data_IF_939182285647
#
_entry.id   IF_939182285647
#
_cell.length_a   1.000
_cell.length_b   1.000
_cell.length_c   1.000
_cell.angle_alpha   90.00
_cell.angle_beta   90.00
_cell.angle_gamma   90.00
#
_symmetry.space_group_name_H-M   'P 1'
#
loop_
_entity.id
_entity.type
_entity.pdbx_description
1 polymer ?
#
# COMPACT_ATOMS: atom_id res chain seq x y z
N UNK A 1 -59.07 2.92 7.55
CA UNK A 1 -58.56 4.13 6.35
C UNK A 1 -57.97 5.41 7.28
N UNK A 2 -56.73 5.66 7.44
CA UNK A 2 -56.41 6.42 7.83
C UNK A 2 -56.28 8.02 7.29
N UNK A 3 -56.93 8.92 7.56
CA UNK A 3 -57.11 10.20 6.94
C UNK A 3 -55.89 11.10 7.81
N UNK A 4 -55.33 11.01 7.50
CA UNK A 4 -54.18 11.61 7.83
C UNK A 4 -54.21 13.10 6.91
N UNK A 5 -54.36 14.10 8.11
CA UNK A 5 -54.69 15.43 7.65
C UNK A 5 -53.07 15.99 6.91
N UNK A 6 -53.42 16.66 5.96
CA UNK A 6 -52.56 17.26 4.80
C UNK A 6 -51.46 18.01 5.66
N UNK A 7 -51.54 18.35 6.73
CA UNK A 7 -50.73 18.54 7.71
C UNK A 7 -49.73 18.37 8.16
N UNK A 8 -49.79 16.77 8.02
CA UNK A 8 -49.07 15.35 8.74
C UNK A 8 -48.55 14.90 7.90
N UNK A 9 -48.67 15.04 6.15
CA UNK A 9 -48.37 14.61 5.14
C UNK A 9 -47.06 15.26 4.88
N UNK A 10 -47.52 16.48 5.14
CA UNK A 10 -46.30 17.56 4.52
C UNK A 10 -45.24 17.48 6.03
N UNK A 11 -45.26 17.47 7.22
CA UNK A 11 -44.13 17.34 8.10
C UNK A 11 -43.60 16.12 7.78
N UNK A 12 -43.58 15.20 7.60
CA UNK A 12 -43.22 13.47 7.05
C UNK A 12 -42.14 13.80 6.00
N UNK A 13 -43.13 14.69 5.03
CA UNK A 13 -42.20 14.81 3.53
C UNK A 13 -40.88 15.56 4.20
N UNK A 14 -41.24 16.28 4.83
CA UNK A 14 -39.67 17.70 5.29
C UNK A 14 -39.17 16.74 5.67
N UNK A 15 -39.44 15.86 6.75
CA UNK A 15 -38.75 14.83 7.73
C UNK A 15 -37.93 14.47 6.77
N UNK A 16 -38.40 13.51 5.49
CA UNK A 16 -37.64 12.08 4.77
C UNK A 16 -37.03 12.90 4.08
N UNK A 17 -37.18 14.21 3.82
CA UNK A 17 -36.68 14.91 2.83
C UNK A 17 -34.95 15.64 3.73
N UNK A 18 -34.92 15.44 4.92
CA UNK A 18 -33.86 16.18 5.35
C UNK A 18 -33.18 15.16 5.85
N UNK A 19 -33.49 13.81 6.21
CA UNK A 19 -32.93 12.55 6.71
C UNK A 19 -31.96 12.14 5.28
N UNK A 20 -32.96 12.13 3.98
CA UNK A 20 -32.24 11.60 2.60
C UNK A 20 -30.62 12.57 2.34
N UNK A 21 -31.29 14.02 2.62
CA UNK A 21 -30.15 15.09 2.41
C UNK A 21 -28.91 14.93 3.39
N UNK A 22 -28.82 14.06 4.54
CA UNK A 22 -27.76 14.28 5.27
C UNK A 22 -27.14 12.59 5.18
N UNK A 23 -27.36 11.90 4.39
CA UNK A 23 -27.03 10.54 4.10
C UNK A 23 -26.13 11.00 2.64
N UNK A 24 -26.19 12.47 1.87
CA UNK A 24 -25.65 12.98 1.01
C UNK A 24 -24.25 13.12 1.20
N UNK A 25 -23.74 13.10 2.44
CA UNK A 25 -22.35 13.94 2.66
C UNK A 25 -21.35 12.93 3.68
N UNK A 26 -22.00 11.25 3.29
CA UNK A 26 -20.66 10.19 3.94
C UNK A 26 -20.04 9.93 2.73
N UNK A 27 -19.89 10.69 1.23
CA UNK A 27 -19.03 10.15 0.19
C UNK A 27 -17.79 10.27 0.86
N UNK A 28 -17.03 9.21 1.63
CA UNK A 28 -15.62 9.15 1.91
C UNK A 28 -14.99 10.04 0.58
N UNK A 29 -13.98 11.29 0.94
CA UNK A 29 -13.09 11.52 -0.47
C UNK A 29 -12.25 10.65 -0.49
N UNK A 30 -12.06 9.45 -1.72
CA UNK A 30 -11.60 9.26 -2.32
C UNK A 30 -10.42 10.10 -2.90
N UNK A 31 -9.25 10.75 -2.30
CA UNK A 31 -8.08 10.86 -3.08
C UNK A 31 -7.91 11.90 -4.14
N UNK A 32 -8.38 13.24 -3.70
CA UNK A 32 -7.67 14.09 -4.64
C UNK A 32 -7.17 14.57 -3.94
N UNK A 33 -5.64 13.79 -4.31
CA UNK A 33 -4.41 14.29 -3.93
C UNK A 33 -3.82 15.27 -4.88
N UNK A 34 -3.86 16.44 -4.51
CA UNK A 34 -3.53 17.70 -5.71
C UNK A 34 -1.83 17.30 -5.71
N UNK A 35 -1.51 17.44 -6.48
CA UNK A 35 -0.18 16.90 -7.04
C UNK A 35 0.71 18.52 -6.30
N UNK A 36 1.31 18.07 -5.30
CA UNK A 36 1.62 19.30 -4.46
C UNK A 36 3.01 19.97 -5.92
N UNK A 37 3.10 20.83 -6.24
CA UNK A 37 3.69 21.80 -7.68
C UNK A 37 5.17 22.31 -6.40
N UNK A 38 5.03 21.74 -5.21
CA UNK A 38 6.74 21.97 -4.56
C UNK A 38 7.39 20.94 -4.97
N UNK A 39 6.98 19.92 -5.10
CA UNK A 39 7.65 18.48 -5.34
C UNK A 39 8.63 18.77 -6.59
N UNK A 40 8.69 20.07 -7.67
CA UNK A 40 9.12 19.83 -8.73
C UNK A 40 10.61 20.27 -8.74
N UNK A 41 10.90 20.69 -7.25
CA UNK A 41 11.89 21.56 -7.09
C UNK A 41 13.23 20.00 -6.63
N UNK A 42 12.57 19.23 -6.24
CA UNK A 42 13.46 18.16 -6.17
C UNK A 42 14.01 17.85 -6.99
N UNK A 43 15.09 18.39 -7.44
CA UNK A 43 16.39 17.36 -8.16
C UNK A 43 16.96 16.31 -7.75
N UNK A 44 15.67 15.41 -7.09
CA UNK A 44 16.12 13.76 -7.43
C UNK A 44 16.16 13.53 -8.55
N UNK A 45 17.81 13.33 -8.82
CA UNK A 45 18.14 12.43 -9.93
C UNK A 45 17.27 11.04 -10.04
N UNK A 46 16.14 10.84 -10.59
CA UNK A 46 15.30 9.69 -10.55
C UNK A 46 16.07 8.85 -11.95
N UNK A 47 16.93 8.49 -11.29
CA UNK A 47 18.09 7.17 -12.13
C UNK A 47 16.55 6.38 -12.58
N UNK A 48 15.82 7.05 -13.48
CA UNK A 48 14.90 6.08 -14.02
C UNK A 48 15.55 5.04 -14.65
N UNK A 49 16.01 3.83 -14.36
CA UNK A 49 16.49 2.07 -14.75
C UNK A 49 15.39 1.98 -16.08
N UNK A 50 16.03 1.58 -16.48
CA UNK A 50 15.53 1.72 -18.06
C UNK A 50 14.43 0.05 -17.68
N UNK A 51 14.67 -0.62 -17.03
CA UNK A 51 13.96 -1.61 -16.73
C UNK A 51 13.44 -1.72 -15.66
N UNK A 52 12.46 -2.83 -15.02
CA UNK A 52 11.52 -3.14 -13.77
C UNK A 52 12.80 -4.07 -13.14
N UNK A 53 13.07 -3.61 -11.88
CA UNK A 53 13.73 -4.38 -11.07
C UNK A 53 13.36 -6.02 -10.97
N UNK A 54 14.18 -6.66 -11.79
CA UNK A 54 14.06 -8.03 -11.53
C UNK A 54 14.73 -9.03 -10.81
N UNK A 55 14.39 -10.78 -10.54
CA UNK A 55 14.97 -11.21 -10.07
C UNK A 55 15.94 -11.96 -10.60
N UNK A 56 16.98 -11.69 -9.91
CA UNK A 56 18.09 -12.51 -10.90
C UNK A 56 18.82 -13.86 -9.57
N UNK A 57 18.95 -15.07 -10.57
CA UNK A 57 19.26 -16.11 -9.50
C UNK A 57 20.63 -15.95 -8.73
N UNK A 58 20.41 -16.43 -7.57
CA UNK A 58 22.15 -16.32 -7.20
C UNK A 58 22.12 -17.57 -6.10
N UNK A 59 23.36 -17.57 -5.99
CA UNK A 59 23.65 -19.34 -4.92
C UNK A 59 24.03 -18.14 -3.54
N UNK A 60 23.86 -18.11 -2.31
CA UNK A 60 23.89 -17.91 -0.73
C UNK A 60 24.16 -18.86 -0.30
N UNK A 61 24.93 -18.91 0.53
CA UNK A 61 25.68 -20.22 1.83
C UNK A 61 25.31 -21.79 0.67
N UNK A 62 25.59 -21.64 -0.25
CA UNK A 62 25.29 -23.07 -1.06
C UNK A 62 24.17 -23.27 -1.39
N UNK A 63 22.77 -22.59 -1.09
CA UNK A 63 21.73 -22.66 -1.59
C UNK A 63 21.37 -21.67 -2.80
N UNK A 64 20.24 -22.01 -3.48
CA UNK A 64 20.20 -21.39 -4.72
C UNK A 64 18.89 -20.10 -4.52
N UNK A 65 19.05 -19.21 -4.33
CA UNK A 65 18.23 -18.05 -4.54
C UNK A 65 17.68 -17.30 -5.58
N UNK A 66 17.24 -16.20 -5.32
CA UNK A 66 15.96 -14.85 -6.00
C UNK A 66 16.76 -14.15 -5.59
N UNK A 67 17.71 -13.17 -6.20
CA UNK A 67 17.91 -11.60 -5.64
C UNK A 67 17.30 -10.44 -6.18
N UNK A 68 16.39 -9.83 -5.52
CA UNK A 68 15.21 -8.47 -5.85
C UNK A 68 16.52 -7.08 -5.15
N UNK A 69 16.89 -6.62 -6.86
CA UNK A 69 17.84 -5.44 -6.30
C UNK A 69 17.45 -4.32 -6.11
N UNK A 70 16.96 -3.86 -4.84
CA UNK A 70 15.86 -2.31 -4.96
C UNK A 70 17.46 -1.65 -4.30
N UNK A 71 17.42 -0.29 -5.31
CA UNK A 71 18.51 0.83 -5.15
C UNK A 71 18.04 2.24 -5.09
N UNK A 72 16.75 2.34 -4.48
CA UNK A 72 15.89 3.58 -4.44
C UNK A 72 15.53 3.47 -2.76
N UNK A 73 15.63 4.34 -2.25
CA UNK A 73 14.99 4.57 -0.76
C UNK A 73 13.64 4.21 -0.62
N UNK A 74 12.88 4.81 -1.69
CA UNK A 74 11.65 5.03 -1.93
C UNK A 74 10.37 3.62 -2.54
N UNK A 75 11.45 3.10 -3.14
CA UNK A 75 10.86 1.83 -3.53
C UNK A 75 9.97 0.58 -2.78
N UNK A 76 8.76 0.74 -3.31
CA UNK A 76 8.18 -0.26 -2.58
C UNK A 76 7.86 -1.44 -2.99
N UNK A 77 7.81 -2.91 -2.53
CA UNK A 77 8.11 -4.20 -2.79
C UNK A 77 6.70 -4.95 -2.71
N UNK A 78 5.88 -4.76 -3.16
CA UNK A 78 4.80 -5.90 -2.93
C UNK A 78 5.20 -7.39 -3.21
N UNK A 79 5.34 -8.13 -2.02
CA UNK A 79 4.84 -9.30 -2.34
C UNK A 79 4.07 -10.07 -1.48
N UNK A 80 3.17 -10.99 -2.04
CA UNK A 80 2.05 -11.96 -1.99
C UNK A 80 2.01 -13.65 -1.42
N UNK A 81 2.28 -14.10 0.03
CA UNK A 81 2.54 -15.49 0.02
C UNK A 81 1.25 -16.29 -0.15
N UNK A 82 1.22 -17.04 -0.73
CA UNK A 82 -0.11 -17.98 -0.63
C UNK A 82 -1.41 -18.28 0.41
N UNK A 83 -2.40 -18.16 0.34
CA UNK A 83 -3.60 -18.17 1.52
C UNK A 83 -3.04 -19.21 2.58
N UNK A 84 -3.28 -18.95 3.76
CA UNK A 84 -2.73 -19.60 5.24
C UNK A 84 -1.13 -19.08 5.26
N UNK A 85 -0.18 -18.14 4.27
CA UNK A 85 0.73 -17.96 4.79
C UNK A 85 1.02 -16.55 4.79
N UNK A 86 1.62 -16.15 5.85
CA UNK A 86 2.44 -14.63 6.39
C UNK A 86 4.04 -14.43 5.79
N UNK A 87 4.26 -13.08 5.24
CA UNK A 87 4.95 -12.86 4.67
C UNK A 87 5.97 -12.50 6.25
N UNK A 88 7.41 -12.87 6.22
CA UNK A 88 8.27 -12.53 7.20
C UNK A 88 9.47 -12.01 6.58
N UNK A 89 9.85 -10.81 7.70
CA UNK A 89 11.50 -10.45 6.60
C UNK A 89 12.61 -10.37 7.57
N UNK A 90 13.34 -10.68 7.41
CA UNK A 90 15.03 -10.79 8.36
C UNK A 90 15.85 -10.36 7.61
N UNK A 91 16.35 -9.23 8.24
CA UNK A 91 17.53 -8.33 8.03
C UNK A 91 18.61 -8.60 8.39
N UNK A 92 19.84 -9.23 7.37
CA UNK A 92 21.09 -9.14 8.44
C UNK A 92 22.16 -8.81 7.14
N UNK A 93 23.47 -8.46 7.92
CA UNK A 93 24.35 -8.20 6.78
C UNK A 93 24.45 -8.93 5.43
N UNK A 94 24.58 -7.99 4.40
CA UNK A 94 24.61 -8.54 2.92
C UNK A 94 25.82 -9.81 2.86
N UNK A 95 25.60 -11.15 2.49
CA UNK A 95 26.65 -12.21 2.12
C UNK A 95 26.74 -13.10 3.76
N UNK A 96 25.74 -12.55 4.78
CA UNK A 96 26.79 -13.25 6.20
C UNK A 96 27.76 -12.27 7.00
N UNK A 97 28.09 -11.52 6.09
CA UNK A 97 29.62 -10.80 6.70
C UNK A 97 29.38 -9.71 7.70
N UNK A 98 29.85 -9.66 8.91
CA UNK A 98 29.74 -9.30 10.15
C UNK A 98 30.63 -7.75 9.76
N UNK A 99 31.44 -7.82 8.61
CA UNK A 99 32.36 -6.32 8.21
C UNK A 99 31.44 -5.80 6.83
N UNK A 100 30.52 -6.14 6.27
CA UNK A 100 29.85 -5.87 5.03
C UNK A 100 30.06 -4.46 5.34
N UNK A 101 30.14 -3.46 4.39
CA UNK A 101 30.04 -1.47 5.10
C UNK A 101 28.86 -1.55 4.49
N UNK A 102 28.16 -1.56 6.15
CA UNK A 102 26.72 -1.27 6.15
C UNK A 102 26.01 -2.08 5.69
N UNK A 103 26.26 -2.39 4.44
CA UNK A 103 24.94 -2.86 3.23
C UNK A 103 24.32 -4.46 4.00
N UNK A 104 23.08 -4.13 4.06
CA UNK A 104 21.88 -4.85 4.93
C UNK A 104 21.27 -6.10 3.36
N UNK A 105 20.86 -7.06 3.65
CA UNK A 105 20.32 -7.70 2.85
C UNK A 105 18.51 -8.59 3.47
N UNK A 106 17.52 -8.31 2.89
CA UNK A 106 16.47 -8.64 3.53
C UNK A 106 15.75 -10.15 3.10
N UNK A 107 15.85 -11.16 3.85
CA UNK A 107 15.12 -12.45 3.35
C UNK A 107 13.56 -12.70 3.75
N UNK A 108 13.34 -12.62 2.74
CA UNK A 108 11.68 -12.71 3.04
C UNK A 108 11.08 -13.94 2.63
N UNK A 109 10.32 -14.68 3.65
CA UNK A 109 10.33 -16.26 3.42
C UNK A 109 8.67 -15.91 4.40
N UNK A 110 7.68 -16.67 3.50
CA UNK A 110 6.42 -16.82 3.68
C UNK A 110 6.49 -18.11 5.09
N UNK A 111 5.66 -17.88 6.03
CA UNK A 111 5.42 -18.57 7.48
C UNK A 111 4.19 -19.52 7.62
N UNK A 112 3.70 -20.51 7.88
CA UNK A 112 2.38 -20.09 8.39
C UNK A 112 1.72 -19.59 9.07
N UNK A 113 0.31 -18.94 8.80
CA UNK A 113 -0.42 -17.88 10.02
C UNK A 113 -0.87 -18.86 11.16
N UNK A 114 -0.43 -18.29 12.22
CA UNK A 114 -0.59 -18.77 13.04
C UNK A 114 -2.20 -18.88 13.49
#
# INVERSE_FOLDING_TARGET
MFKLSVKVSVAIAILIALVLGLQSFQAKPVLSKTPDIQALNQSKLIATALTPPSLVRAVLGGRPVYVLHVTRSEDTVLVRCYPTYEPTITVRPMGGDSNANAQREGVMTCRPSA
#
